data_IF_108530418117
#
_entry.id   IF_108530418117
#
_cell.length_a   1.000
_cell.length_b   1.000
_cell.length_c   1.000
_cell.angle_alpha   90.00
_cell.angle_beta   90.00
_cell.angle_gamma   90.00
#
_symmetry.space_group_name_H-M   'P 1'
#
loop_
_entity.id
_entity.type
_entity.pdbx_description
1 polymer ?
#
# COMPACT_ATOMS: atom_id res chain seq x y z
N UNK A 1 -10.15 17.65 31.56
CA UNK A 1 -9.38 18.17 30.71
C UNK A 1 -8.26 16.94 30.46
N UNK A 2 -8.33 17.17 29.34
CA UNK A 2 -8.02 15.73 28.17
C UNK A 2 -6.82 15.33 28.50
N UNK A 3 -6.80 13.63 28.58
CA UNK A 3 -5.68 12.94 28.29
C UNK A 3 -4.93 13.04 26.74
N UNK A 4 -5.77 13.60 25.75
CA UNK A 4 -4.83 13.85 24.40
C UNK A 4 -4.38 15.07 24.92
N UNK A 5 -4.32 16.04 25.60
CA UNK A 5 -3.67 17.36 25.74
C UNK A 5 -2.16 16.86 26.93
N UNK A 6 -2.71 16.02 27.61
CA UNK A 6 -1.03 15.58 28.46
C UNK A 6 -0.15 14.69 27.41
N UNK A 7 -0.80 13.53 26.26
CA UNK A 7 0.06 13.32 25.57
C UNK A 7 0.66 13.88 24.76
N UNK A 8 0.06 15.07 24.13
CA UNK A 8 0.70 15.95 23.35
C UNK A 8 1.72 16.82 24.26
N UNK A 9 1.62 17.16 25.40
CA UNK A 9 2.53 17.57 26.10
C UNK A 9 3.58 17.26 26.49
N UNK A 10 3.41 15.59 26.95
CA UNK A 10 4.58 14.81 27.16
C UNK A 10 5.36 14.69 25.45
N UNK A 11 5.12 14.90 24.56
CA UNK A 11 5.74 14.42 23.41
C UNK A 11 6.46 15.87 23.01
N UNK A 12 5.99 17.01 23.64
CA UNK A 12 7.11 17.99 23.35
C UNK A 12 8.03 18.44 24.16
N UNK A 13 8.04 17.32 25.43
CA UNK A 13 9.28 18.04 26.53
C UNK A 13 10.65 17.56 25.61
N UNK A 14 11.73 18.42 25.64
CA UNK A 14 13.16 17.95 24.89
C UNK A 14 13.88 18.16 25.87
N UNK A 15 13.21 17.30 26.82
CA UNK A 15 14.37 16.94 27.82
C UNK A 15 14.61 15.30 27.63
N UNK A 16 15.41 14.77 26.81
CA UNK A 16 15.80 13.19 26.77
C UNK A 16 17.33 13.23 26.06
N UNK A 17 17.96 12.26 27.14
CA UNK A 17 19.39 12.03 25.41
C UNK A 17 18.58 11.06 24.30
N UNK A 18 19.50 11.34 23.68
CA UNK A 18 19.28 11.07 22.13
C UNK A 18 18.84 9.63 22.12
N UNK A 19 19.55 8.89 22.74
CA UNK A 19 19.03 7.33 22.91
C UNK A 19 17.78 7.02 23.61
N UNK A 20 17.06 7.92 24.69
CA UNK A 20 15.84 8.04 25.34
C UNK A 20 14.63 8.44 24.05
N UNK A 21 14.77 9.39 23.17
CA UNK A 21 14.20 9.81 22.24
C UNK A 21 14.22 8.40 21.06
N UNK A 22 15.35 7.92 20.51
CA UNK A 22 15.04 6.56 19.61
C UNK A 22 14.29 5.54 20.60
N UNK A 23 14.41 5.47 21.62
CA UNK A 23 14.14 4.21 22.38
C UNK A 23 12.09 4.35 22.55
N UNK A 24 11.71 5.84 22.69
CA UNK A 24 10.46 6.32 22.64
C UNK A 24 10.02 5.63 21.16
N UNK A 25 10.43 6.58 20.42
CA UNK A 25 10.31 6.09 18.63
C UNK A 25 10.25 4.83 18.35
N UNK A 26 11.08 4.17 18.88
CA UNK A 26 11.20 2.29 18.53
C UNK A 26 9.65 1.63 18.96
N UNK A 27 9.48 2.41 20.02
CA UNK A 27 8.23 1.39 20.95
C UNK A 27 7.27 2.15 20.37
N UNK A 28 7.65 3.14 19.93
CA UNK A 28 5.71 4.00 18.92
C UNK A 28 5.90 3.20 17.95
N UNK A 29 6.73 3.21 17.25
CA UNK A 29 6.78 1.92 15.68
C UNK A 29 6.45 0.90 15.80
N UNK A 30 6.71 0.02 17.33
CA UNK A 30 6.45 -0.82 17.34
C UNK A 30 4.97 -1.28 17.94
N UNK A 31 4.67 -0.54 18.42
CA UNK A 31 3.31 -1.00 18.64
C UNK A 31 2.48 -0.20 17.36
N UNK A 32 2.60 0.42 16.62
CA UNK A 32 1.80 0.84 15.51
C UNK A 32 2.01 -0.27 14.12
N UNK A 33 3.33 -1.00 14.54
CA UNK A 33 3.24 -2.01 13.88
C UNK A 33 2.35 -3.46 13.88
N UNK A 34 2.29 -3.65 15.67
CA UNK A 34 2.12 -4.80 16.09
C UNK A 34 0.15 -4.38 15.99
N UNK A 35 -0.01 -3.30 16.26
CA UNK A 35 -1.76 -2.90 16.61
C UNK A 35 -2.28 -2.65 15.61
N UNK A 36 -1.54 -2.10 14.14
CA UNK A 36 -1.95 -1.85 12.91
C UNK A 36 -2.08 -2.83 11.84
N UNK A 37 -0.58 -2.74 11.93
CA UNK A 37 0.35 -3.54 10.38
C UNK A 37 -0.44 -4.59 10.87
N UNK A 38 0.32 -5.58 11.48
CA UNK A 38 -0.17 -7.24 11.46
C UNK A 38 -1.55 -7.40 11.33
N UNK A 39 -2.49 -7.25 11.88
CA UNK A 39 -3.65 -7.47 11.52
C UNK A 39 -4.18 -7.00 10.22
N UNK A 40 -3.98 -5.80 10.03
CA UNK A 40 -4.20 -5.66 8.48
C UNK A 40 -3.62 -6.69 7.42
N UNK A 41 -2.77 -7.05 7.56
CA UNK A 41 -2.08 -7.88 6.53
C UNK A 41 -2.42 -9.08 6.47
N UNK A 42 -2.70 -9.75 7.67
CA UNK A 42 -3.30 -10.55 8.22
C UNK A 42 -4.69 -11.17 7.45
N UNK A 43 -5.77 -10.25 7.73
CA UNK A 43 -6.84 -10.07 7.26
C UNK A 43 -6.80 -9.92 6.00
N UNK A 44 -5.83 -9.11 5.10
CA UNK A 44 -5.67 -9.55 3.75
C UNK A 44 -5.40 -10.77 2.96
N UNK A 45 -4.57 -11.24 4.09
CA UNK A 45 -3.84 -12.45 3.49
C UNK A 45 -5.12 -13.67 3.62
N UNK A 46 -5.86 -13.95 4.72
CA UNK A 46 -6.70 -14.69 4.58
C UNK A 46 -7.85 -14.10 3.54
N UNK A 47 -8.12 -13.08 3.01
CA UNK A 47 -9.84 -12.82 2.01
C UNK A 47 -8.43 -13.35 1.19
N UNK A 48 -7.32 -12.90 0.58
CA UNK A 48 -6.85 -13.49 -0.40
C UNK A 48 -6.56 -15.19 -0.68
N UNK A 49 -6.61 -15.71 0.47
CA UNK A 49 -6.31 -16.97 0.63
C UNK A 49 -7.81 -17.83 0.19
N UNK A 50 -9.33 -16.91 0.45
CA UNK A 50 -10.21 -17.79 0.28
C UNK A 50 -10.57 -17.28 -0.81
N UNK A 51 -10.62 -15.83 -1.36
CA UNK A 51 -10.45 -15.47 -2.59
C UNK A 51 -10.12 -16.84 -4.14
N UNK A 52 -8.53 -17.07 -3.63
CA UNK A 52 -7.66 -18.03 -4.11
C UNK A 52 -9.03 -19.54 -4.21
N UNK A 53 -9.27 -20.40 -2.76
CA UNK A 53 -10.26 -21.09 -3.43
C UNK A 53 -11.82 -21.19 -3.75
N UNK A 54 -12.14 -19.86 -3.90
CA UNK A 54 -13.20 -19.73 -4.62
C UNK A 54 -13.07 -19.39 -5.95
N UNK A 55 -12.08 -19.93 -6.47
CA UNK A 55 -11.19 -19.51 -7.75
C UNK A 55 -11.46 -18.04 -8.44
N UNK A 56 -11.71 -16.99 -7.69
CA UNK A 56 -12.06 -15.83 -7.91
C UNK A 56 -10.65 -14.84 -8.74
N UNK A 57 -9.61 -15.43 -7.89
CA UNK A 57 -7.95 -15.22 -8.58
C UNK A 57 -8.58 -15.59 -9.78
N UNK A 58 -8.37 -16.92 -10.20
CA UNK A 58 -8.51 -17.12 -11.87
C UNK A 58 -9.35 -16.87 -12.85
N UNK A 59 -10.56 -16.31 -12.45
CA UNK A 59 -11.11 -15.89 -13.28
C UNK A 59 -10.94 -14.14 -13.02
N UNK A 60 -10.24 -13.99 -12.24
CA UNK A 60 -9.33 -12.08 -12.38
C UNK A 60 -8.29 -12.54 -13.58
N UNK A 61 -7.76 -13.19 -13.44
CA UNK A 61 -6.63 -13.43 -13.87
C UNK A 61 -6.34 -13.72 -15.51
N UNK A 62 -8.13 -14.39 -15.91
CA UNK A 62 -8.22 -14.26 -17.39
C UNK A 62 -8.60 -12.80 -18.03
N UNK A 63 -9.69 -12.35 -17.76
CA UNK A 63 -10.32 -10.87 -17.75
C UNK A 63 -9.15 -10.55 -17.41
N UNK A 64 -8.25 -10.33 -16.91
CA UNK A 64 -7.56 -9.11 -16.43
C UNK A 64 -5.94 -8.97 -16.99
N UNK A 65 -5.64 -10.38 -17.59
CA UNK A 65 -4.27 -10.81 -18.41
C UNK A 65 -4.33 -9.59 -19.40
N UNK A 66 -4.90 -9.76 -20.74
CA UNK A 66 -4.32 -8.36 -21.63
C UNK A 66 -4.56 -7.10 -21.19
N UNK A 67 -4.79 -6.63 -19.81
CA UNK A 67 -4.57 -5.37 -19.74
C UNK A 67 -3.23 -4.96 -18.98
N UNK A 68 -2.86 -6.17 -18.00
CA UNK A 68 -1.92 -6.42 -17.30
C UNK A 68 -0.72 -6.81 -17.96
N UNK A 69 -0.88 -7.83 -18.55
CA UNK A 69 0.25 -7.78 -20.05
C UNK A 69 0.93 -7.14 -20.20
N UNK A 70 0.18 -5.85 -20.86
CA UNK A 70 0.88 -4.53 -21.11
C UNK A 70 1.79 -3.72 -20.22
N UNK A 71 1.78 -4.51 -18.69
CA UNK A 71 2.66 -3.84 -18.00
C UNK A 71 3.90 -5.04 -17.74
N UNK A 72 3.86 -6.23 -17.78
CA UNK A 72 4.26 -7.38 -17.67
C UNK A 72 4.00 -8.14 -16.49
N UNK A 73 2.75 -7.53 -16.21
CA UNK A 73 2.23 -8.63 -15.12
C UNK A 73 0.94 -9.74 -15.41
N UNK A 74 0.88 -10.53 -14.62
CA UNK A 74 0.15 -11.52 -14.58
C UNK A 74 -1.44 -11.02 -14.50
N UNK A 75 -2.42 -11.57 -14.35
CA UNK A 75 -3.86 -10.66 -14.30
C UNK A 75 -4.26 -10.33 -12.83
N UNK A 76 -3.81 -11.58 -12.41
CA UNK A 76 -4.32 -11.11 -10.52
C UNK A 76 -3.25 -10.17 -9.90
N UNK A 77 -2.24 -9.41 -10.63
CA UNK A 77 -1.69 -8.31 -9.77
C UNK A 77 -2.55 -7.19 -9.77
N UNK A 78 -3.53 -7.33 -10.53
CA UNK A 78 -4.79 -6.54 -10.59
C UNK A 78 -5.12 -6.61 -9.16
N UNK A 79 -5.10 -7.13 -8.37
CA UNK A 79 -5.76 -7.42 -7.11
C UNK A 79 -4.85 -6.74 -5.96
N UNK A 80 -3.49 -6.85 -6.41
CA UNK A 80 -3.24 -5.90 -5.90
C UNK A 80 -2.88 -4.74 -6.05
N UNK A 81 -2.50 -4.01 -6.93
CA UNK A 81 -2.84 -3.14 -7.38
C UNK A 81 -4.46 -2.24 -7.18
N UNK A 82 -5.75 -2.85 -6.49
CA UNK A 82 -6.82 -2.78 -6.07
C UNK A 82 -6.74 -2.46 -4.97
N UNK A 83 -6.18 -3.12 -3.83
CA UNK A 83 -5.92 -3.23 -2.82
C UNK A 83 -4.75 -2.31 -2.26
N UNK A 84 -4.03 -1.79 -2.77
CA UNK A 84 -2.88 -1.20 -2.86
C UNK A 84 -3.58 0.40 -2.93
N UNK A 85 -4.39 0.58 -3.83
CA UNK A 85 -4.88 1.89 -3.97
C UNK A 85 -6.30 2.35 -2.43
N UNK A 86 -6.65 1.14 -2.07
CA UNK A 86 -7.18 0.98 -0.82
C UNK A 86 -6.32 1.11 0.33
N UNK A 87 -5.67 0.77 0.97
CA UNK A 87 -5.00 0.30 1.62
C UNK A 87 -3.18 -0.01 1.72
N UNK A 88 -2.53 0.43 1.53
CA UNK A 88 -1.23 -0.24 1.78
C UNK A 88 -0.58 -1.53 2.06
N UNK A 89 -0.98 -1.22 3.60
CA UNK A 89 -0.20 -2.32 4.64
C UNK A 89 -1.45 -3.78 3.75
N UNK A 90 -2.83 -3.81 3.39
CA UNK A 90 -3.36 -4.65 2.97
C UNK A 90 -3.16 -5.16 1.36
N UNK A 91 -2.29 -4.53 1.05
CA UNK A 91 -1.83 -4.48 -0.61
C UNK A 91 -0.78 -5.48 -0.39
N UNK A 92 0.46 -4.96 0.71
CA UNK A 92 1.28 -6.13 0.83
C UNK A 92 1.07 -7.43 1.28
N UNK A 93 0.01 -7.73 2.00
CA UNK A 93 -0.78 -9.06 2.77
C UNK A 93 -1.03 -9.21 1.19
N UNK A 94 -1.60 -8.95 0.58
CA UNK A 94 -2.19 -10.10 -0.67
C UNK A 94 -1.20 -9.80 -1.72
N UNK A 95 0.12 -8.98 -2.04
CA UNK A 95 0.99 -9.43 -2.49
C UNK A 95 2.03 -10.34 -2.10
N UNK A 96 2.68 -10.83 -0.81
CA UNK A 96 2.95 -11.71 -0.15
C UNK A 96 2.28 -13.33 -0.37
N UNK A 97 0.64 -12.69 -0.11
CA UNK A 97 0.00 -14.23 -0.21
C UNK A 97 0.08 -14.46 -1.54
N UNK A 98 -0.15 -13.64 -2.98
CA UNK A 98 0.32 -14.06 -4.14
C UNK A 98 2.01 -14.55 -4.37
N UNK A 99 3.08 -13.73 -3.98
CA UNK A 99 3.97 -14.71 -4.00
C UNK A 99 4.18 -15.67 -3.65
N UNK A 100 4.03 -16.05 -2.06
CA UNK A 100 3.99 -17.51 -1.18
C UNK A 100 2.78 -18.41 -2.01
N UNK A 101 1.75 -17.90 -2.92
CA UNK A 101 1.26 -19.09 -3.92
C UNK A 101 1.90 -19.31 -5.03
N UNK A 102 2.85 -18.73 -5.66
CA UNK A 102 3.66 -18.62 -6.38
C UNK A 102 2.78 -18.11 -7.94
N UNK A 103 2.23 -17.51 -8.01
CA UNK A 103 1.55 -16.19 -8.72
C UNK A 103 1.81 -15.26 -9.00
N UNK A 104 2.63 -14.62 -8.37
CA UNK A 104 3.83 -13.69 -8.38
C UNK A 104 5.39 -13.90 -8.62
N UNK A 105 6.42 -13.29 -9.03
CA UNK A 105 7.10 -13.63 -9.26
C UNK A 105 7.93 -12.39 -8.37
N UNK A 106 9.33 -12.59 -8.46
CA UNK A 106 10.41 -11.41 -7.66
C UNK A 106 10.14 -10.24 -8.78
N UNK A 107 10.48 -10.27 -9.69
CA UNK A 107 10.49 -9.65 -10.85
C UNK A 107 8.85 -9.00 -11.15
N UNK A 108 7.95 -9.41 -10.97
CA UNK A 108 6.30 -8.76 -10.85
C UNK A 108 6.22 -7.88 -9.38
N UNK A 109 6.85 -8.68 -8.07
CA UNK A 109 6.86 -7.39 -6.85
C UNK A 109 7.68 -6.49 -7.21
N UNK A 110 8.63 -6.20 -7.98
CA UNK A 110 9.19 -4.92 -8.56
C UNK A 110 8.75 -3.99 -9.35
N UNK A 111 8.57 -4.75 -10.33
CA UNK A 111 7.15 -3.59 -11.64
C UNK A 111 6.28 -3.19 -9.90
N UNK A 112 5.81 -3.68 -9.60
CA UNK A 112 4.66 -3.20 -8.63
C UNK A 112 4.95 -2.34 -7.75
N UNK A 113 6.35 -2.21 -7.11
CA UNK A 113 6.85 -1.16 -6.11
C UNK A 113 6.27 0.55 -6.23
N UNK A 114 6.51 0.81 -7.55
CA UNK A 114 6.05 2.31 -7.78
C UNK A 114 4.33 3.08 -7.32
N UNK A 115 3.94 1.27 -8.02
CA UNK A 115 2.45 1.81 -7.30
C UNK A 115 2.15 1.41 -5.80
N UNK A 116 2.66 1.01 -5.00
CA UNK A 116 2.83 0.54 -3.62
C UNK A 116 3.33 2.00 -2.88
N UNK A 117 4.09 2.86 -3.82
CA UNK A 117 4.76 4.29 -3.81
C UNK A 117 3.63 5.37 -4.00
N UNK A 118 3.53 4.97 -4.99
CA UNK A 118 2.60 6.36 -5.62
C UNK A 118 0.81 6.46 -5.35
N UNK A 119 0.60 5.53 -5.64
CA UNK A 119 -0.68 4.90 -5.21
C UNK A 119 -1.34 4.54 -3.72
N UNK A 120 -0.78 3.98 -3.15
CA UNK A 120 -0.96 3.55 -2.11
C UNK A 120 -1.51 4.10 -0.89
N UNK A 121 -2.61 3.50 -0.40
CA UNK A 121 -3.83 4.28 0.95
C UNK A 121 -4.70 5.29 -0.34
N UNK A 122 -4.17 5.71 -1.40
CA UNK A 122 -4.89 7.02 -2.18
C UNK A 122 -6.06 6.89 -1.35
N UNK A 123 -7.07 6.05 -1.61
CA UNK A 123 -8.65 6.40 -0.77
C UNK A 123 -8.29 7.10 0.77
N UNK A 124 -7.81 6.38 1.31
CA UNK A 124 -7.66 6.72 2.88
C UNK A 124 -7.30 8.28 2.93
N UNK A 125 -5.87 8.93 2.18
CA UNK A 125 -5.40 9.79 2.16
C UNK A 125 -6.40 10.81 1.92
N UNK A 126 -7.26 10.76 0.74
CA UNK A 126 -7.97 11.71 0.08
C UNK A 126 -8.59 12.31 1.46
N UNK A 127 -9.19 11.88 2.33
CA UNK A 127 -9.70 12.33 3.39
C UNK A 127 -9.01 13.06 4.00
N UNK A 128 -7.97 12.29 4.71
CA UNK A 128 -6.63 13.11 5.62
C UNK A 128 -5.89 14.12 5.44
N UNK A 129 -5.49 13.65 4.00
CA UNK A 129 -4.71 14.94 3.56
C UNK A 129 -5.30 16.26 2.90
N UNK A 130 -5.83 16.01 1.78
CA UNK A 130 -6.75 16.32 1.46
C UNK A 130 -7.64 17.49 1.85
N UNK A 131 -8.39 17.22 2.68
CA UNK A 131 -9.95 17.46 3.39
C UNK A 131 -9.01 18.31 4.65
N UNK A 132 -7.73 17.81 5.45
CA UNK A 132 -6.63 18.89 6.40
C UNK A 132 -5.83 19.92 5.63
N UNK A 133 -5.58 19.94 4.20
CA UNK A 133 -5.06 20.90 3.13
C UNK A 133 -6.19 22.03 3.18
N UNK A 134 -7.15 21.93 3.27
CA UNK A 134 -8.23 22.49 2.77
C UNK A 134 -8.55 22.86 1.05
N UNK A 135 -8.04 21.28 0.65
CA UNK A 135 -8.23 21.45 -0.97
C UNK A 135 -9.27 21.73 -1.58
N UNK A 136 -9.95 22.25 -2.60
CA UNK A 136 -11.20 22.46 -2.97
C UNK A 136 -11.78 21.19 -3.61
N UNK A 137 -12.88 20.46 -3.57
CA UNK A 137 -13.09 19.26 -3.34
C UNK A 137 -13.02 19.06 -5.16
N UNK A 138 -13.58 19.93 -5.68
CA UNK A 138 -13.55 19.90 -7.51
C UNK A 138 -11.92 19.71 -7.71
N UNK A 139 -11.01 19.24 -7.54
CA UNK A 139 -9.94 18.94 -7.63
C UNK A 139 -9.06 17.63 -7.25
N UNK A 140 -9.80 17.03 -6.09
CA UNK A 140 -9.99 15.84 -5.84
C UNK A 140 -9.84 14.43 -6.93
N UNK A 141 -10.47 14.50 -7.53
CA UNK A 141 -10.69 13.39 -8.70
C UNK A 141 -9.28 13.80 -9.81
N UNK A 142 -9.00 14.96 -9.92
CA UNK A 142 -7.83 15.39 -10.61
C UNK A 142 -6.61 14.45 -9.49
N UNK A 143 -6.05 15.26 -8.74
CA UNK A 143 -5.28 14.85 -8.11
C UNK A 143 -5.25 12.85 -8.16
N UNK A 144 -6.51 12.37 -7.70
CA UNK A 144 -6.25 10.84 -7.91
C UNK A 144 -5.81 10.34 -8.79
N UNK A 145 -6.24 10.62 -9.82
CA UNK A 145 -6.29 10.58 -11.28
C UNK A 145 -4.43 10.83 -12.12
N UNK A 146 -4.12 11.80 -11.65
CA UNK A 146 -2.33 12.01 -11.41
C UNK A 146 -1.54 11.11 -10.77
N UNK A 147 -2.08 10.67 -9.88
CA UNK A 147 -1.51 9.45 -8.87
C UNK A 147 -1.24 8.41 -9.66
N UNK A 148 -2.78 7.96 -10.14
CA UNK A 148 -2.70 6.89 -10.52
C UNK A 148 -2.06 6.71 -12.09
N UNK A 149 -2.01 7.58 -12.62
CA UNK A 149 -1.20 7.82 -13.95
C UNK A 149 0.61 7.94 -13.69
N UNK A 150 0.96 8.31 -12.61
CA UNK A 150 2.09 8.78 -11.95
C UNK A 150 2.51 6.71 -12.09
N UNK A 151 1.44 6.20 -11.22
CA UNK A 151 2.07 4.70 -10.61
C UNK A 151 2.33 4.04 -12.24
N UNK A 152 1.07 4.10 -12.68
CA UNK A 152 1.68 3.14 -14.25
C UNK A 152 2.75 3.54 -14.95
N UNK A 153 3.06 4.64 -15.14
CA UNK A 153 4.18 5.39 -15.78
C UNK A 153 5.46 4.83 -15.05
N UNK A 154 5.38 4.83 -13.58
CA UNK A 154 6.46 4.30 -12.74
C UNK A 154 6.65 2.61 -12.75
N UNK A 155 5.56 2.08 -13.06
CA UNK A 155 5.56 0.48 -13.64
C UNK A 155 5.95 0.04 -14.86
N UNK A 156 5.79 0.78 -15.51
CA UNK A 156 6.64 0.65 -17.29
C UNK A 156 7.73 1.23 -17.14
N UNK A 157 8.29 2.03 -16.28
CA UNK A 157 9.39 2.59 -16.57
C UNK A 157 10.47 1.82 -15.50
N UNK A 158 9.94 0.77 -14.64
CA UNK A 158 10.55 -0.36 -13.68
C UNK A 158 10.76 -1.65 -14.41
N UNK A 159 9.35 -1.93 -15.77
CA UNK A 159 9.90 -2.95 -16.31
C UNK A 159 10.88 -2.28 -17.75
N UNK A 160 10.98 -1.39 -17.97
CA UNK A 160 11.74 -1.17 -18.94
C UNK A 160 13.06 -1.36 -18.32
N UNK A 161 13.65 -1.05 -17.23
CA UNK A 161 14.67 -1.34 -15.94
C UNK A 161 15.04 -3.00 -16.07
N UNK A 162 14.31 -3.95 -15.89
CA UNK A 162 14.13 -4.85 -15.84
C UNK A 162 14.27 -5.89 -17.27
N UNK A 163 14.23 -5.03 -18.48
CA UNK A 163 14.54 -5.74 -19.25
C UNK A 163 16.29 -5.48 -19.58
N UNK A 164 16.71 -4.66 -18.95
CA UNK A 164 18.21 -3.99 -19.45
C UNK A 164 19.20 -4.98 -17.72
N UNK A 165 18.53 -5.39 -16.99
CA UNK A 165 18.87 -6.34 -15.97
C UNK A 165 18.58 -7.71 -16.29
#
# INVERSE_FOLDING_TARGET
>A
MNSKTEEISEALEPSGNIFDIFIRGARKGWNIGINNLIPNILMAYVIAYILNILGVMAFIGHWCGPVMGLLGLPGEALIVLLTVWLSCSAGVGVAASLFASGMLEPAHITILMPAFILMGSQLQYMGRLLGTADVPKKYWPLLMAISIVNAVIGMILMRCVMLFF
#
